data_IF_020890682709
#
_entry.id   IF_020890682709
#
_cell.length_a   1.000
_cell.length_b   1.000
_cell.length_c   1.000
_cell.angle_alpha   90.00
_cell.angle_beta   90.00
_cell.angle_gamma   90.00
#
_symmetry.space_group_name_H-M   'P 1'
#
loop_
_entity.id
_entity.type
_entity.pdbx_description
1 polymer ?
#
# COMPACT_ATOMS: atom_id res chain seq x y z
N UNK A 1 -12.14 -1.19 14.09
CA UNK A 1 -11.82 0.65 14.30
C UNK A 1 -10.33 0.37 13.06
N UNK A 2 -10.07 1.48 12.59
CA UNK A 2 -9.07 1.86 11.48
C UNK A 2 -8.01 1.94 12.75
N UNK A 3 -6.55 1.35 12.15
CA UNK A 3 -5.57 1.82 12.58
C UNK A 3 -4.81 2.90 11.40
N UNK A 4 -4.55 3.83 11.70
CA UNK A 4 -3.98 4.79 10.09
C UNK A 4 -2.71 5.19 10.63
N UNK A 5 -1.80 4.83 10.06
CA UNK A 5 0.30 4.74 10.44
C UNK A 5 0.34 5.91 9.40
N UNK A 6 1.20 7.00 9.66
CA UNK A 6 1.93 7.91 8.45
C UNK A 6 3.53 7.86 8.98
N UNK A 7 4.04 7.15 7.72
CA UNK A 7 5.84 7.30 7.79
C UNK A 7 6.08 8.72 7.42
N UNK A 8 6.58 9.46 7.71
CA UNK A 8 7.14 10.89 7.20
C UNK A 8 8.63 10.46 7.02
N UNK A 9 9.34 11.22 6.22
CA UNK A 9 10.44 11.46 5.88
C UNK A 9 11.16 10.27 5.44
N UNK A 10 10.33 9.42 4.67
CA UNK A 10 11.09 8.91 3.76
C UNK A 10 11.92 8.73 2.53
N UNK A 11 13.34 8.52 2.79
CA UNK A 11 14.26 9.05 2.00
C UNK A 11 14.38 8.18 0.41
N UNK A 12 13.51 6.50 0.59
CA UNK A 12 13.45 5.90 -0.63
C UNK A 12 11.60 5.52 -0.70
N UNK A 13 11.18 5.88 -0.73
CA UNK A 13 9.60 5.55 -0.74
C UNK A 13 9.45 3.93 -1.04
N UNK A 14 10.44 3.52 -2.23
CA UNK A 14 9.91 2.31 -2.84
C UNK A 14 10.93 0.99 -2.02
N UNK A 15 11.87 1.33 -1.34
CA UNK A 15 12.79 0.64 -0.76
C UNK A 15 12.02 0.29 0.55
N UNK A 16 11.29 1.45 1.43
CA UNK A 16 10.25 1.47 2.52
C UNK A 16 9.25 0.72 2.32
N UNK A 17 8.38 0.88 1.13
CA UNK A 17 7.32 0.33 0.65
C UNK A 17 7.32 -1.06 0.21
N UNK A 18 8.38 -2.06 0.04
CA UNK A 18 8.79 -3.16 -0.26
C UNK A 18 9.08 -3.90 1.00
N UNK A 19 9.94 -2.84 2.14
CA UNK A 19 9.99 -4.10 3.24
C UNK A 19 8.61 -3.79 4.48
N UNK A 20 7.97 -2.89 4.16
CA UNK A 20 6.35 -3.03 4.84
C UNK A 20 5.52 -4.39 4.26
N UNK A 21 5.92 -4.42 2.66
CA UNK A 21 5.02 -5.25 2.33
C UNK A 21 5.09 -6.93 2.96
N UNK A 22 6.85 -7.11 2.57
CA UNK A 22 7.55 -8.03 3.34
C UNK A 22 6.80 -8.15 4.88
N UNK A 23 6.95 -7.25 6.02
CA UNK A 23 6.33 -7.49 6.94
C UNK A 23 5.02 -8.18 7.43
N UNK A 24 4.02 -7.52 6.22
CA UNK A 24 2.50 -7.93 6.25
C UNK A 24 2.68 -9.16 5.39
N UNK A 25 3.35 -9.83 4.75
CA UNK A 25 2.93 -10.63 4.58
C UNK A 25 3.83 -11.90 5.45
N UNK A 26 4.64 -11.50 6.03
CA UNK A 26 5.19 -12.29 6.93
C UNK A 26 4.27 -12.52 8.28
N UNK A 27 4.10 -11.45 8.57
CA UNK A 27 2.36 -11.70 9.53
C UNK A 27 0.83 -12.56 8.91
N UNK A 28 1.54 -13.01 7.85
CA UNK A 28 0.50 -13.63 7.26
C UNK A 28 -0.81 -13.25 7.39
N UNK A 29 -0.84 -11.64 6.99
CA UNK A 29 -2.13 -10.52 6.34
C UNK A 29 -2.35 -10.60 5.26
N UNK A 30 -3.57 -10.03 4.71
CA UNK A 30 -3.36 -9.56 3.39
C UNK A 30 -3.26 -8.11 3.30
N UNK A 31 -2.34 -7.99 1.87
CA UNK A 31 -2.44 -6.56 1.69
C UNK A 31 -3.00 -6.35 0.15
N UNK A 32 -3.41 -5.03 0.16
CA UNK A 32 -3.56 -4.12 -1.05
C UNK A 32 -2.51 -2.74 -0.86
N UNK A 33 -1.67 -3.10 -2.29
CA UNK A 33 -0.87 -2.02 -2.78
C UNK A 33 -1.31 -1.11 -3.47
N UNK A 34 -1.55 -0.10 -3.72
CA UNK A 34 -2.76 0.87 -4.84
C UNK A 34 -1.20 1.76 -5.33
N UNK A 35 -0.98 2.07 -6.29
CA UNK A 35 0.06 2.53 -6.75
C UNK A 35 -0.81 3.53 -7.94
N UNK A 36 -0.25 4.73 -8.29
CA UNK A 36 -0.81 5.68 -9.30
C UNK A 36 -0.84 5.41 -10.58
N UNK A 37 -0.57 5.04 -10.80
CA UNK A 37 -0.76 4.25 -12.34
C UNK A 37 -0.08 2.75 -12.26
N UNK A 38 -0.65 2.47 -14.15
CA UNK A 38 0.18 1.08 -14.35
C UNK A 38 1.88 0.71 -14.22
N UNK A 39 2.48 2.20 -14.66
CA UNK A 39 3.73 1.97 -14.79
C UNK A 39 4.65 2.09 -13.44
N UNK A 40 3.83 2.57 -12.60
CA UNK A 40 4.60 2.51 -10.92
C UNK A 40 4.08 1.19 -10.33
N UNK A 41 3.01 0.69 -10.79
CA UNK A 41 2.42 -0.53 -10.41
C UNK A 41 3.86 -2.21 -11.05
N UNK A 42 4.03 -1.93 -12.02
CA UNK A 42 5.09 -2.96 -12.97
C UNK A 42 6.49 -2.46 -11.98
N UNK A 43 6.77 -1.06 -11.89
CA UNK A 43 8.01 -0.52 -11.48
C UNK A 43 7.76 -1.46 -9.62
N UNK A 44 7.02 -1.24 -8.79
CA UNK A 44 6.83 -1.98 -8.14
C UNK A 44 6.89 -3.44 -8.06
N UNK A 45 6.05 -3.70 -8.58
CA UNK A 45 6.36 -5.40 -8.57
C UNK A 45 7.70 -5.73 -9.00
N UNK A 46 8.68 -5.08 -10.14
CA UNK A 46 9.47 -5.49 -10.39
C UNK A 46 10.48 -5.71 -8.95
N UNK A 47 10.73 -4.47 -8.23
CA UNK A 47 11.51 -4.07 -6.79
C UNK A 47 11.32 -5.38 -6.13
N UNK A 48 9.99 -5.64 -5.96
CA UNK A 48 9.10 -6.66 -4.93
C UNK A 48 9.96 -7.85 -5.17
N UNK A 49 9.92 -8.58 -6.64
CA UNK A 49 10.75 -9.97 -6.60
C UNK A 49 11.68 -9.54 -6.83
N UNK A 50 12.90 -8.30 -6.93
CA UNK A 50 13.98 -8.61 -6.32
C UNK A 50 14.85 -7.99 -4.73
N UNK A 51 13.62 -7.94 -3.95
CA UNK A 51 13.95 -7.80 -3.02
C UNK A 51 14.40 -8.46 -1.66
N UNK A 52 15.68 -8.69 -1.26
CA UNK A 52 15.96 -9.41 -0.61
C UNK A 52 16.70 -11.02 -1.49
N UNK A 53 17.65 -11.09 -0.78
CA UNK A 53 18.44 -12.43 -1.10
C UNK A 53 17.99 -13.64 -1.14
N UNK A 54 16.46 -13.84 -0.46
CA UNK A 54 15.97 -15.41 -0.29
C UNK A 54 14.58 -15.58 0.00
N UNK A 55 13.94 -14.19 -0.05
CA UNK A 55 12.50 -13.95 0.29
C UNK A 55 11.63 -14.08 -1.57
N UNK A 56 10.75 -14.79 -1.10
CA UNK A 56 10.04 -15.17 -2.64
C UNK A 56 8.72 -14.38 -1.79
N UNK A 57 8.42 -13.37 -2.43
CA UNK A 57 6.96 -12.99 -1.87
C UNK A 57 6.03 -12.65 -2.95
N UNK A 58 5.16 -13.56 -2.88
CA UNK A 58 4.34 -14.37 -4.07
C UNK A 58 3.51 -12.70 -4.25
N UNK A 59 2.49 -11.97 -5.39
CA UNK A 59 1.98 -11.39 -5.48
C UNK A 59 1.83 -11.36 -6.24
N UNK A 60 0.42 -10.45 -6.70
CA UNK A 60 0.01 -10.08 -8.25
C UNK A 60 -1.28 -9.04 -8.63
N UNK A 61 -1.68 -8.66 -9.21
CA UNK A 61 -2.95 -7.51 -9.55
C UNK A 61 -4.19 -8.03 -9.30
N UNK A 62 -4.95 -7.36 -8.64
CA UNK A 62 -6.18 -7.83 -7.87
C UNK A 62 -7.11 -8.46 -8.65
N UNK A 63 -7.11 -8.49 -9.93
CA UNK A 63 -7.93 -9.23 -11.19
C UNK A 63 -7.26 -10.31 -11.72
N UNK A 64 -5.71 -11.05 -11.21
CA UNK A 64 -5.49 -12.12 -11.63
C UNK A 64 -5.82 -13.30 -11.70
N UNK A 65 -5.83 -14.06 -12.30
CA UNK A 65 -6.32 -15.59 -11.98
C UNK A 65 -6.03 -15.93 -10.82
N UNK A 66 -4.65 -15.46 -10.18
CA UNK A 66 -3.99 -16.14 -8.78
C UNK A 66 -4.35 -15.49 -7.76
N UNK A 67 -5.29 -14.49 -7.84
CA UNK A 67 -5.84 -13.49 -6.89
C UNK A 67 -6.05 -13.99 -5.80
N UNK A 68 -6.92 -14.96 -5.67
CA UNK A 68 -7.24 -15.36 -4.49
C UNK A 68 -6.70 -15.95 -3.49
N UNK A 69 -5.19 -16.64 -4.14
CA UNK A 69 -4.32 -17.80 -3.52
C UNK A 69 -3.05 -16.47 -3.17
N UNK A 70 -2.96 -15.34 -3.46
CA UNK A 70 -1.92 -14.61 -3.25
C UNK A 70 -2.67 -13.38 -2.04
N UNK A 71 -1.77 -13.17 -1.09
CA UNK A 71 -2.01 -12.60 0.28
C UNK A 71 -1.62 -10.94 -0.65
N UNK A 72 -0.92 -10.76 -1.34
CA UNK A 72 -0.53 -9.60 -1.71
C UNK A 72 -1.09 -9.30 -3.05
N UNK A 73 -2.20 -8.38 -3.09
CA UNK A 73 -2.60 -7.77 -4.55
C UNK A 73 -2.15 -6.03 -5.07
N UNK A 74 -1.83 -5.87 -5.95
CA UNK A 74 -1.62 -4.65 -6.58
C UNK A 74 -2.81 -3.67 -7.60
N UNK A 75 -2.95 -2.79 -7.17
CA UNK A 75 -3.70 -2.03 -8.07
C UNK A 75 -3.89 -0.25 -7.95
N UNK A 76 -4.61 -0.02 -9.17
CA UNK A 76 -4.35 1.71 -9.32
C UNK A 76 -5.52 2.40 -8.97
N UNK A 77 -6.59 1.68 -8.05
CA UNK A 77 -7.77 2.52 -7.62
C UNK A 77 -7.77 1.49 -6.90
N UNK A 78 -9.20 2.11 -5.59
CA UNK A 78 -9.92 1.29 -4.49
C UNK A 78 -11.24 0.62 -4.79
N UNK A 79 -11.48 0.69 -5.89
CA UNK A 79 -12.73 0.03 -6.20
C UNK A 79 -11.96 -1.58 -6.73
N UNK A 80 -12.09 -2.47 -5.40
CA UNK A 80 -11.68 -3.60 -5.28
C UNK A 80 -12.30 -4.58 -4.67
N UNK A 81 -12.87 -5.80 -4.55
CA UNK A 81 -13.31 -6.97 -4.02
C UNK A 81 -13.13 -6.59 -2.27
N UNK A 82 -13.78 -6.95 -1.30
CA UNK A 82 -13.20 -7.61 0.13
C UNK A 82 -12.28 -8.72 0.16
N UNK A 83 -11.60 -8.28 1.02
CA UNK A 83 -10.41 -9.61 1.09
C UNK A 83 -9.19 -8.94 1.71
N UNK A 84 -8.34 -8.19 1.36
CA UNK A 84 -7.05 -7.48 1.88
C UNK A 84 -7.38 -6.41 3.22
N UNK A 85 -6.94 -6.40 4.66
CA UNK A 85 -6.87 -6.21 5.58
C UNK A 85 -6.19 -5.28 5.88
N UNK A 86 -5.55 -4.99 5.26
CA UNK A 86 -4.17 -4.06 5.29
C UNK A 86 -3.89 -3.37 3.87
N UNK A 87 -4.05 -2.12 4.27
CA UNK A 87 -3.64 -0.88 2.78
C UNK A 87 -2.41 -0.36 3.23
N UNK A 88 -1.52 -0.47 1.94
CA UNK A 88 -0.82 -0.05 1.79
C UNK A 88 -0.54 1.25 0.88
N UNK A 89 -0.96 2.36 1.12
CA UNK A 89 -1.80 3.36 0.08
C UNK A 89 -0.32 4.32 -0.90
N UNK A 90 -0.21 3.92 -1.99
CA UNK A 90 1.29 4.55 -2.49
C UNK A 90 0.85 5.70 -3.53
N UNK A 91 -0.41 5.59 -3.55
CA UNK A 91 -1.29 6.65 -4.80
C UNK A 91 -1.40 7.84 -4.47
N UNK A 92 -2.23 8.83 -5.18
CA UNK A 92 -2.37 10.27 -5.13
C UNK A 92 -3.61 10.75 -4.44
N UNK A 93 -4.33 9.48 -4.21
CA UNK A 93 -5.71 9.30 -3.68
C UNK A 93 -6.12 9.04 -2.09
N UNK A 94 -6.95 9.03 -1.42
CA UNK A 94 -7.24 8.20 -0.21
C UNK A 94 -8.43 7.10 -0.74
N UNK A 95 -8.88 6.22 -0.28
CA UNK A 95 -9.71 5.57 -0.28
C UNK A 95 -10.83 6.26 0.20
N UNK A 96 -12.13 5.11 -0.46
CA UNK A 96 -13.37 6.43 -0.39
C UNK A 96 -13.87 5.21 0.94
N UNK A 97 -13.76 4.16 1.56
CA UNK A 97 -13.92 3.68 2.68
C UNK A 97 -12.90 3.10 3.38
N UNK A 98 -12.22 4.22 4.41
CA UNK A 98 -10.93 3.78 4.82
C UNK A 98 -11.42 2.45 5.82
N UNK A 99 -12.22 2.70 6.34
CA UNK A 99 -13.21 1.66 7.34
C UNK A 99 -13.55 0.30 7.02
N UNK A 100 -13.23 -0.43 5.89
CA UNK A 100 -12.79 -0.99 5.37
C UNK A 100 -11.59 -1.84 5.48
N UNK A 101 -10.51 -1.46 5.69
CA UNK A 101 -9.50 -1.73 6.53
C UNK A 101 -9.25 -1.48 7.92
N UNK A 102 -8.56 -2.95 8.99
CA UNK A 102 -8.12 -2.66 9.91
C UNK A 102 -6.83 -1.82 9.99
N UNK A 103 -6.07 -1.19 8.76
CA UNK A 103 -4.77 -0.97 8.95
C UNK A 103 -4.87 -0.35 7.74
N UNK A 104 -4.40 1.20 7.89
CA UNK A 104 -3.90 2.00 6.53
C UNK A 104 -2.51 2.29 6.49
N UNK A 105 -1.49 1.73 5.96
CA UNK A 105 -0.21 2.94 6.07
C UNK A 105 -0.07 3.41 4.81
N UNK A 106 0.31 5.18 5.45
CA UNK A 106 0.56 6.28 4.34
C UNK A 106 1.85 6.39 4.18
N UNK A 107 2.70 6.55 3.33
CA UNK A 107 4.10 6.87 2.60
C UNK A 107 4.18 8.36 2.79
N UNK A 108 5.41 9.00 3.51
CA UNK A 108 5.63 10.39 3.21
C UNK A 108 7.21 10.32 2.62
N UNK A 109 7.34 10.88 1.67
CA UNK A 109 8.60 11.16 1.13
C UNK A 109 8.73 12.39 2.04
N UNK A 110 10.80 12.99 1.13
CA UNK A 110 11.19 13.95 2.00
C UNK A 110 10.51 15.17 1.40
N UNK A 111 9.89 15.09 0.37
CA UNK A 111 9.66 16.21 -0.64
C UNK A 111 8.26 17.41 0.12
N UNK A 112 8.56 18.60 0.07
CA UNK A 112 7.45 18.96 0.50
C UNK A 112 6.19 18.65 -0.10
N UNK A 113 6.33 18.59 -1.79
CA UNK A 113 4.58 18.10 -1.80
C UNK A 113 4.47 17.42 -1.47
N UNK A 114 4.95 15.80 -1.09
CA UNK A 114 4.18 14.76 -0.51
C UNK A 114 4.02 14.76 1.14
N UNK A 115 4.72 15.94 1.80
CA UNK A 115 4.00 16.55 2.68
C UNK A 115 2.90 17.31 2.79
N UNK A 116 2.65 17.91 1.85
CA UNK A 116 1.71 19.07 1.73
C UNK A 116 0.51 17.60 1.70
N UNK A 117 0.54 16.83 0.62
CA UNK A 117 -0.90 15.89 0.31
C UNK A 117 -1.09 15.29 1.33
N UNK A 118 0.37 14.89 2.58
CA UNK A 118 -0.24 14.26 3.60
C UNK A 118 -0.60 14.85 4.75
N UNK A 119 -1.19 16.41 4.60
CA UNK A 119 -1.12 16.99 5.40
C UNK A 119 -2.88 17.02 5.50
N UNK A 120 -3.26 16.89 3.97
CA UNK A 120 -4.69 17.07 3.63
C UNK A 120 -5.35 15.23 4.22
N UNK A 121 -4.19 14.62 3.62
CA UNK A 121 -4.93 13.05 3.97
C UNK A 121 -5.05 13.18 5.50
N UNK A 122 -4.60 13.38 6.00
CA UNK A 122 -4.42 13.41 8.03
C UNK A 122 -5.69 14.27 8.07
N UNK A 123 -6.18 15.36 8.08
CA UNK A 123 -7.42 15.88 8.13
C UNK A 123 -8.53 15.04 7.63
N UNK A 124 -8.40 14.88 6.37
CA UNK A 124 -9.57 13.67 6.05
C UNK A 124 -9.87 12.80 6.79
N UNK A 125 -9.06 12.32 7.07
CA UNK A 125 -9.09 10.79 8.02
C UNK A 125 -9.62 11.18 9.08
N UNK A 126 -9.01 12.14 9.99
CA UNK A 126 -9.68 12.76 11.40
C UNK A 126 -10.94 13.22 11.12
N UNK A 127 -11.58 13.64 9.89
CA UNK A 127 -13.12 14.26 10.03
C UNK A 127 -13.54 13.16 9.62
N UNK A 128 -13.59 11.53 9.04
CA UNK A 128 -14.02 10.23 8.92
C UNK A 128 -14.00 9.57 10.82
N UNK A 129 -13.51 10.08 11.39
CA UNK A 129 -13.36 9.17 12.65
C UNK A 129 -12.45 8.38 13.07
#
# INVERSE_FOLDING_TARGET
>A
MTRIDFYTGVANVQAFACRAAQTVYRKEERLLVVLPDDQALQAFSRALWSFGDTSFIAHCEWNAAEASSSRIWFATHFDIPAGPTVLLNLGEKMPVNPAGFSRILEVVSQEEASRAVARKRYRAYLDLG
#
